data_IF_163231843033
#
_entry.id   IF_163231843033
#
_cell.length_a   1.000
_cell.length_b   1.000
_cell.length_c   1.000
_cell.angle_alpha   90.00
_cell.angle_beta   90.00
_cell.angle_gamma   90.00
#
_symmetry.space_group_name_H-M   'P 1'
#
loop_
_entity.id
_entity.type
_entity.pdbx_description
1 polymer ?
#
# COMPACT_ATOMS: atom_id res chain seq x y z
N UNK A 1 9.95 -1.79 35.92
CA UNK A 1 9.63 -0.99 34.74
C UNK A 1 8.85 0.02 34.43
N UNK A 2 9.17 1.45 34.26
CA UNK A 2 8.45 2.30 33.74
C UNK A 2 7.83 2.73 32.47
N UNK A 3 6.64 3.20 32.89
CA UNK A 3 6.31 3.49 30.79
C UNK A 3 7.44 4.81 30.29
N UNK A 4 7.65 5.35 30.89
CA UNK A 4 8.68 6.24 30.39
C UNK A 4 10.41 5.39 30.00
N UNK A 5 10.24 4.21 30.41
CA UNK A 5 11.51 3.44 29.04
C UNK A 5 11.03 3.25 28.29
N UNK A 6 9.77 3.19 27.31
CA UNK A 6 9.36 2.98 26.23
C UNK A 6 8.75 4.06 25.50
N UNK A 7 9.18 4.91 25.29
CA UNK A 7 9.76 5.98 24.79
C UNK A 7 9.69 5.68 23.20
N UNK A 8 10.62 4.85 22.86
CA UNK A 8 10.91 4.29 21.26
C UNK A 8 9.54 3.46 20.93
N UNK A 9 9.51 2.24 21.68
CA UNK A 9 8.09 2.11 20.86
C UNK A 9 6.67 2.88 20.69
N UNK A 10 6.10 3.75 22.21
CA UNK A 10 5.30 4.95 21.92
C UNK A 10 5.60 5.51 20.50
N UNK A 11 6.89 6.04 19.99
CA UNK A 11 6.95 7.26 18.94
C UNK A 11 6.99 6.34 17.73
N UNK A 12 7.07 4.74 17.47
CA UNK A 12 6.85 4.26 16.62
C UNK A 12 5.60 3.51 16.42
N UNK A 13 4.87 3.25 17.31
CA UNK A 13 3.17 3.13 17.37
C UNK A 13 2.49 4.60 16.86
N UNK A 14 2.99 5.38 17.50
CA UNK A 14 2.33 7.30 16.90
C UNK A 14 2.50 6.88 15.76
N UNK A 15 3.67 6.86 15.27
CA UNK A 15 4.02 7.15 13.61
C UNK A 15 3.00 5.70 12.41
N UNK A 16 2.88 5.07 13.20
CA UNK A 16 1.80 3.46 12.48
C UNK A 16 0.61 4.34 12.36
N UNK A 17 -0.13 4.19 13.08
CA UNK A 17 -1.27 4.96 13.57
C UNK A 17 -2.16 5.93 12.57
N UNK A 18 -0.92 7.30 12.73
CA UNK A 18 -0.83 8.22 11.70
C UNK A 18 -0.99 8.09 10.31
N UNK A 19 0.37 6.90 9.66
CA UNK A 19 0.40 6.00 8.52
C UNK A 19 -1.24 5.54 8.32
N UNK A 20 -1.54 4.87 9.29
CA UNK A 20 -2.78 4.09 9.08
C UNK A 20 -4.14 5.24 9.14
N UNK A 21 -4.07 5.69 9.97
CA UNK A 21 -5.38 7.28 9.56
C UNK A 21 -5.41 7.81 8.43
N UNK A 22 -4.05 7.83 7.70
CA UNK A 22 -4.12 8.75 6.28
C UNK A 22 -4.33 7.79 5.42
N UNK A 23 -4.27 6.84 4.74
CA UNK A 23 -5.13 5.44 4.42
C UNK A 23 -5.62 5.26 3.98
N UNK A 24 -7.05 5.17 5.98
CA UNK A 24 -7.89 5.16 6.37
C UNK A 24 -9.20 6.50 5.67
N UNK A 25 -8.24 7.54 5.67
CA UNK A 25 -9.20 9.15 5.41
C UNK A 25 -9.63 9.24 4.11
N UNK A 26 -8.86 8.20 2.98
CA UNK A 26 -9.41 8.61 1.33
C UNK A 26 -10.36 7.84 1.79
N UNK A 27 -10.68 6.53 1.88
CA UNK A 27 -12.17 5.75 1.87
C UNK A 27 -12.95 5.36 2.87
N UNK A 28 -13.85 6.18 3.47
CA UNK A 28 -14.73 5.68 4.56
C UNK A 28 -15.28 4.26 4.62
N UNK A 29 -15.48 3.90 3.60
CA UNK A 29 -15.63 2.55 3.27
C UNK A 29 -15.17 1.12 3.73
N UNK A 30 -13.47 1.71 3.94
CA UNK A 30 -12.32 0.67 4.65
C UNK A 30 -12.02 0.70 6.07
N UNK A 31 -12.88 1.62 6.92
CA UNK A 31 -12.70 1.74 8.58
C UNK A 31 -12.53 0.07 9.05
N UNK A 32 -13.69 -0.94 8.58
CA UNK A 32 -13.75 -2.77 8.93
C UNK A 32 -11.96 -3.18 8.63
N UNK A 33 -11.27 -2.52 7.85
CA UNK A 33 -9.72 -3.14 7.63
C UNK A 33 -8.47 -2.36 8.26
N UNK A 34 -9.24 -1.89 9.47
CA UNK A 34 -8.25 -1.16 9.72
C UNK A 34 -6.74 -2.08 10.52
N UNK A 35 -7.08 -3.34 11.17
CA UNK A 35 -5.70 -4.37 11.31
C UNK A 35 -5.20 -4.65 9.63
N UNK A 36 -5.60 -4.27 8.63
CA UNK A 36 -5.08 -4.21 7.52
C UNK A 36 -4.51 -3.74 6.87
N UNK A 37 -4.46 -2.25 7.36
CA UNK A 37 -3.89 -1.17 7.54
C UNK A 37 -3.13 -0.34 7.96
N UNK A 38 -3.11 -1.06 9.30
CA UNK A 38 -1.49 -1.10 10.51
C UNK A 38 -0.79 -1.86 9.38
N UNK A 39 -1.29 -3.06 9.72
CA UNK A 39 -0.17 -4.23 8.86
C UNK A 39 0.89 -3.65 7.79
N UNK A 40 0.14 -2.92 6.52
CA UNK A 40 0.55 -2.50 5.48
C UNK A 40 1.21 -0.96 5.97
N UNK A 41 0.96 -0.12 6.74
CA UNK A 41 1.37 1.04 7.25
C UNK A 41 2.91 0.52 7.35
N UNK A 42 3.26 -0.39 8.52
CA UNK A 42 4.21 -1.00 8.93
C UNK A 42 4.98 -1.87 8.10
N UNK A 43 4.38 -2.83 6.95
CA UNK A 43 4.93 -3.09 5.88
C UNK A 43 5.84 -2.18 5.01
N UNK A 44 5.21 -0.84 4.49
CA UNK A 44 5.70 0.34 3.83
C UNK A 44 6.95 1.26 4.47
N UNK A 45 6.65 1.13 5.99
CA UNK A 45 7.19 1.78 6.48
C UNK A 45 9.01 1.54 6.96
N UNK A 46 8.53 -0.03 6.78
CA UNK A 46 10.04 -0.41 7.62
C UNK A 46 10.69 -0.59 5.90
N UNK A 47 10.01 -0.59 4.54
CA UNK A 47 10.84 -0.66 3.20
C UNK A 47 11.45 1.13 2.36
N UNK A 48 10.05 1.87 3.34
CA UNK A 48 10.28 3.41 2.63
C UNK A 48 11.33 3.92 3.33
N UNK A 49 11.00 3.99 4.66
CA UNK A 49 12.02 4.94 5.56
C UNK A 49 13.40 4.39 5.50
N UNK A 50 14.27 5.57 5.21
CA UNK A 50 15.52 5.19 5.87
C UNK A 50 15.78 5.83 7.21
N UNK A 51 16.48 5.16 7.63
CA UNK A 51 17.80 5.13 8.96
C UNK A 51 18.38 6.30 8.98
N UNK A 52 18.28 7.52 9.30
CA UNK A 52 18.72 8.77 9.05
C UNK A 52 20.39 8.52 8.83
N UNK A 53 21.25 7.96 10.33
CA UNK A 53 22.29 7.33 10.68
C UNK A 53 22.93 6.43 10.06
N UNK A 54 22.17 5.49 9.04
CA UNK A 54 22.78 4.30 8.71
C UNK A 54 22.86 4.10 7.39
N UNK A 55 21.80 5.54 6.80
CA UNK A 55 21.41 5.51 5.63
C UNK A 55 21.04 3.82 4.61
N UNK A 56 20.16 2.99 5.54
CA UNK A 56 19.39 2.22 5.31
C UNK A 56 18.16 1.65 5.52
N UNK A 57 17.26 1.21 4.82
CA UNK A 57 15.84 1.04 5.61
C UNK A 57 16.07 -0.25 6.84
N UNK A 58 14.93 -0.22 7.88
CA UNK A 58 14.64 -1.48 8.64
C UNK A 58 14.39 -2.92 7.62
N UNK A 59 14.21 -2.46 7.09
CA UNK A 59 14.13 -4.32 6.27
C UNK A 59 15.43 -4.38 5.25
N UNK A 60 16.21 -3.46 4.55
CA UNK A 60 17.56 -3.72 4.37
C UNK A 60 18.93 -4.20 5.57
N UNK A 61 18.77 -3.54 6.68
CA UNK A 61 19.28 -3.84 8.35
C UNK A 61 19.01 -5.51 7.92
N UNK A 62 17.93 -5.67 8.53
CA UNK A 62 17.34 -7.33 8.85
C UNK A 62 17.80 -8.21 7.82
N UNK A 63 17.39 -8.19 6.79
CA UNK A 63 17.61 -9.03 5.20
C UNK A 63 18.99 -8.82 4.54
N UNK A 64 19.76 -7.71 4.69
CA UNK A 64 20.73 -7.74 4.07
C UNK A 64 20.27 -7.42 2.80
N UNK A 65 19.08 -7.43 2.47
CA UNK A 65 18.79 -6.92 0.37
C UNK A 65 17.60 -5.67 0.29
N UNK A 66 18.26 -4.38 -0.42
CA UNK A 66 17.22 -3.23 -0.85
C UNK A 66 15.82 -4.10 -1.24
N UNK A 67 14.72 -3.01 -0.99
CA UNK A 67 13.65 -3.74 -1.03
C UNK A 67 13.18 -3.13 -2.40
N UNK A 68 12.53 -4.11 -2.90
CA UNK A 68 11.90 -4.06 -4.12
C UNK A 68 10.60 -3.06 -3.73
N UNK A 69 10.67 -1.79 -4.55
CA UNK A 69 9.22 -1.12 -4.25
C UNK A 69 8.30 -1.10 -5.50
N UNK A 70 8.62 -1.74 -6.68
CA UNK A 70 8.19 -1.74 -7.79
C UNK A 70 6.47 -2.37 -7.34
N UNK A 71 6.36 -3.07 -6.75
CA UNK A 71 5.16 -3.90 -6.46
C UNK A 71 4.33 -3.22 -5.36
N UNK A 72 4.83 -2.18 -4.92
CA UNK A 72 3.88 -1.03 -3.96
C UNK A 72 2.80 -1.16 -4.75
N UNK A 73 1.61 -0.28 -3.79
CA UNK A 73 0.32 -0.23 -4.46
C UNK A 73 -0.63 0.68 -3.60
N UNK A 74 -1.61 1.39 -4.14
CA UNK A 74 -2.38 2.33 -3.45
C UNK A 74 -3.24 1.85 -2.52
N UNK A 75 -3.28 1.58 -1.14
CA UNK A 75 -4.34 0.54 -0.21
C UNK A 75 -5.23 1.38 -0.52
N UNK A 76 -6.46 0.41 -1.23
CA UNK A 76 -8.09 0.22 -0.95
C UNK A 76 -8.32 0.47 -2.43
N UNK A 77 -6.97 1.01 -3.54
CA UNK A 77 -7.30 0.40 -5.03
C UNK A 77 -8.24 -0.83 -5.52
N UNK A 78 -8.85 -0.37 -6.49
CA UNK A 78 -9.36 -1.59 -6.95
C UNK A 78 -8.75 -2.55 -7.65
N UNK A 79 -9.31 -3.24 -7.42
CA UNK A 79 -8.22 -4.75 -8.34
C UNK A 79 -9.40 -6.21 -8.72
N UNK A 80 -8.67 -6.57 -9.68
CA UNK A 80 -9.20 -7.77 -10.03
C UNK A 80 -8.88 -9.66 -9.94
N UNK A 81 -8.59 -10.30 -9.31
CA UNK A 81 -8.48 -11.00 -9.19
C UNK A 81 -8.96 -12.68 -10.10
N UNK A 82 -7.69 -12.91 -10.40
CA UNK A 82 -7.86 -14.02 -11.85
C UNK A 82 -8.58 -15.55 -10.94
N UNK A 83 -9.62 -15.77 -11.49
CA UNK A 83 -10.18 -16.83 -11.07
C UNK A 83 -9.64 -18.21 -11.63
N UNK A 84 -8.55 -18.91 -11.16
CA UNK A 84 -8.20 -20.03 -11.95
C UNK A 84 -8.58 -21.43 -11.93
N UNK A 85 -9.32 -21.37 -10.53
CA UNK A 85 -10.03 -22.68 -10.37
C UNK A 85 -11.06 -22.99 -10.61
N UNK A 86 -12.27 -22.37 -11.43
CA UNK A 86 -13.60 -22.62 -11.73
C UNK A 86 -13.33 -23.29 -13.33
N UNK A 87 -13.71 -23.85 -13.46
CA UNK A 87 -14.43 -24.44 -15.12
C UNK A 87 -15.52 -23.53 -15.87
N UNK A 88 -14.80 -22.02 -15.69
CA UNK A 88 -15.73 -21.41 -16.23
C UNK A 88 -16.32 -21.35 -17.48
N UNK A 89 -17.40 -21.27 -17.58
CA UNK A 89 -18.07 -21.41 -19.55
C UNK A 89 -16.94 -20.33 -20.65
N UNK A 90 -17.64 -20.65 -21.27
CA UNK A 90 -16.99 -19.66 -22.91
C UNK A 90 -16.89 -18.31 -22.54
N UNK A 91 -17.83 -17.86 -21.91
CA UNK A 91 -18.37 -16.52 -21.68
C UNK A 91 -18.37 -15.71 -20.70
N UNK A 92 -18.07 -16.48 -19.44
CA UNK A 92 -17.87 -16.22 -17.80
C UNK A 92 -16.79 -15.05 -17.54
N UNK A 93 -17.34 -14.48 -17.14
CA UNK A 93 -15.81 -13.83 -16.48
C UNK A 93 -14.97 -14.21 -15.62
N UNK A 94 -13.66 -14.46 -15.88
CA UNK A 94 -12.35 -15.08 -15.31
C UNK A 94 -11.92 -14.16 -13.92
N UNK A 95 -12.27 -13.15 -13.80
CA UNK A 95 -12.02 -11.80 -12.87
C UNK A 95 -12.89 -11.61 -11.99
N UNK A 96 -12.62 -11.84 -10.74
CA UNK A 96 -13.48 -11.37 -9.37
C UNK A 96 -13.00 -9.70 -8.87
N UNK A 97 -13.93 -8.94 -8.92
CA UNK A 97 -13.61 -7.38 -8.19
C UNK A 97 -12.95 -7.72 -6.74
N UNK A 98 -11.91 -7.05 -6.53
CA UNK A 98 -11.82 -6.95 -4.88
C UNK A 98 -10.79 -5.32 -4.82
N UNK A 99 -10.52 -5.63 -3.08
CA UNK A 99 -10.07 -4.08 -2.95
C UNK A 99 -8.69 -4.68 -2.71
N UNK A 100 -7.73 -3.89 -2.84
CA UNK A 100 -6.62 -4.12 -2.18
C UNK A 100 -6.40 -3.99 -0.57
N UNK A 101 -5.59 -4.58 0.40
CA UNK A 101 -5.69 -4.85 1.55
C UNK A 101 -4.37 -4.86 2.30
N UNK A 102 -3.76 -4.77 1.46
CA UNK A 102 -2.16 -5.63 2.04
C UNK A 102 -1.53 -6.40 0.92
N UNK A 103 0.00 -6.77 1.72
CA UNK A 103 0.71 -7.45 1.25
C UNK A 103 0.89 -8.92 2.26
N UNK A 104 0.94 -9.97 1.23
CA UNK A 104 1.28 -10.98 1.92
C UNK A 104 1.80 -11.36 2.62
N UNK A 105 2.04 -12.86 3.04
CA UNK A 105 3.49 -13.36 4.07
C UNK A 105 4.51 -13.56 2.99
N UNK A 106 4.17 -14.05 2.17
CA UNK A 106 4.70 -14.67 0.86
C UNK A 106 5.31 -12.63 -0.54
N UNK A 107 6.47 -13.16 -0.53
CA UNK A 107 7.46 -12.22 -1.15
C UNK A 107 6.82 -11.13 -2.13
N UNK A 108 5.45 -11.89 -2.97
CA UNK A 108 4.35 -11.46 -4.35
C UNK A 108 3.28 -11.37 -3.75
N UNK A 109 3.06 -12.39 -2.60
CA UNK A 109 1.51 -12.33 -2.72
C UNK A 109 0.84 -10.64 -1.85
N UNK A 110 -0.21 -10.36 -3.01
CA UNK A 110 -1.10 -9.08 -2.10
C UNK A 110 -1.93 -10.07 -1.54
N UNK A 111 -2.67 -9.54 -0.43
CA UNK A 111 -3.78 -9.61 0.32
C UNK A 111 -5.05 -8.97 -0.53
N UNK A 112 -6.14 -9.08 -0.55
CA UNK A 112 -7.13 -8.68 -1.49
C UNK A 112 -8.57 -9.14 -0.93
N UNK A 113 -9.37 -8.03 -0.22
CA UNK A 113 -10.75 -8.36 -0.11
C UNK A 113 -11.27 -8.96 -1.43
N UNK A 114 -12.53 -10.07 -1.14
CA UNK A 114 -13.33 -10.22 -2.43
C UNK A 114 -14.05 -10.03 -1.95
N UNK A 115 -15.17 -9.13 -3.02
CA UNK A 115 -16.44 -8.79 -3.00
C UNK A 115 -17.07 -9.88 -3.28
N UNK A 116 -17.21 -10.77 -3.46
CA UNK A 116 -18.15 -11.84 -4.11
C UNK A 116 -18.19 -12.28 -2.46
N UNK A 117 -17.46 -13.05 -1.98
CA UNK A 117 -17.44 -13.74 -0.58
C UNK A 117 -17.54 -13.02 0.39
N UNK A 118 -16.91 -11.80 0.80
CA UNK A 118 -17.02 -10.89 1.93
C UNK A 118 -15.24 -11.80 2.69
N UNK A 119 -14.08 -12.40 1.96
CA UNK A 119 -13.05 -12.87 2.60
C UNK A 119 -11.59 -11.93 2.15
N UNK A 120 -11.15 -11.75 2.82
CA UNK A 120 -9.47 -11.87 2.34
C UNK A 120 -8.80 -12.73 2.03
N UNK A 121 -8.35 -13.03 1.22
CA UNK A 121 -7.66 -13.79 0.16
C UNK A 121 -6.31 -13.20 -0.23
N UNK A 122 -5.04 -14.35 -0.07
CA UNK A 122 -3.92 -13.78 -0.31
C UNK A 122 -3.41 -14.70 -1.84
N UNK A 123 -3.13 -13.86 -2.69
CA UNK A 123 -3.23 -13.98 -4.29
C UNK A 123 -2.06 -13.00 -4.87
N UNK A 124 -1.19 -13.95 -5.47
CA UNK A 124 -0.18 -13.41 -6.58
C UNK A 124 -1.19 -12.83 -8.31
N UNK A 125 -2.19 -13.45 -8.90
CA UNK A 125 -2.83 -13.25 -9.34
C UNK A 125 -3.63 -12.16 -9.55
N UNK A 126 -3.25 -11.48 -9.60
CA UNK A 126 -4.33 -9.54 -9.25
C UNK A 126 -3.30 -8.39 -10.28
N UNK A 127 -4.60 -8.05 -10.75
CA UNK A 127 -4.40 -6.82 -11.71
C UNK A 127 -5.20 -5.39 -10.98
N UNK A 128 -4.15 -4.63 -11.15
CA UNK A 128 -4.69 -3.78 -10.22
C UNK A 128 -4.76 -2.55 -11.07
N UNK A 129 -6.55 -1.79 -11.04
CA UNK A 129 -6.51 -0.59 -11.60
C UNK A 129 -6.42 0.95 -10.53
N UNK A 130 -5.83 1.32 -10.58
CA UNK A 130 -5.09 2.49 -9.84
C UNK A 130 -5.65 3.73 -10.34
N UNK A 131 -6.54 3.79 -11.30
CA UNK A 131 -6.79 4.97 -11.81
C UNK A 131 -8.65 4.94 -11.98
N UNK A 132 -8.68 4.14 -11.54
CA UNK A 132 -10.28 3.99 -10.93
C UNK A 132 -10.58 4.72 -9.37
N UNK A 133 -9.77 4.52 -8.66
CA UNK A 133 -10.31 5.12 -6.98
C UNK A 133 -10.38 6.28 -6.82
N UNK A 134 -11.47 6.13 -6.07
CA UNK A 134 -12.60 6.98 -6.16
C UNK A 134 -12.12 8.69 -6.42
N UNK A 135 -11.29 9.23 -6.56
CA UNK A 135 -10.74 10.58 -6.80
C UNK A 135 -10.94 10.68 -8.56
N UNK A 136 -12.38 11.04 -8.05
CA UNK A 136 -12.81 12.02 -9.39
C UNK A 136 -12.20 13.26 -9.65
N UNK A 137 -11.17 13.07 -10.25
CA UNK A 137 -10.99 14.98 -11.11
C UNK A 137 -10.31 14.47 -11.94
N UNK A 138 -10.15 14.10 -13.20
CA UNK A 138 -9.67 14.40 -14.31
C UNK A 138 -8.70 15.31 -14.45
N UNK A 139 -7.07 15.73 -14.07
CA UNK A 139 -6.49 16.95 -14.44
C UNK A 139 -5.96 16.48 -15.75
N UNK A 140 -6.72 17.44 -16.55
CA UNK A 140 -6.33 16.81 -18.50
C UNK A 140 -4.92 17.73 -18.13
N UNK A 141 -3.64 16.68 -18.41
CA UNK A 141 -2.75 17.06 -18.29
C UNK A 141 -2.38 17.71 -20.22
N UNK A 142 -3.19 17.92 -20.65
CA UNK A 142 -2.81 18.77 -22.24
C UNK A 142 -1.96 19.67 -22.00
N UNK A 143 -1.61 20.10 -21.26
CA UNK A 143 -1.24 21.81 -20.61
C UNK A 143 0.16 21.85 -20.31
N UNK A 144 1.00 21.10 -20.03
CA UNK A 144 2.28 21.40 -19.91
C UNK A 144 3.30 20.62 -20.55
N UNK A 145 3.95 22.25 -21.54
CA UNK A 145 5.24 21.74 -22.49
C UNK A 145 6.05 21.33 -21.70
N UNK A 146 6.71 20.90 -22.68
CA UNK A 146 8.64 20.14 -22.36
C UNK A 146 9.15 21.32 -22.20
N UNK A 147 9.74 20.93 -20.68
CA UNK A 147 11.15 21.70 -20.31
C UNK A 147 11.47 20.60 -18.87
N UNK A 148 12.78 19.94 -19.40
CA UNK A 148 13.76 19.98 -18.95
C UNK A 148 13.74 18.46 -17.94
N UNK A 149 14.39 17.67 -17.94
CA UNK A 149 15.57 15.97 -17.24
C UNK A 149 16.17 17.19 -16.13
N UNK A 150 15.43 16.61 -14.82
CA UNK A 150 16.08 15.69 -13.97
C UNK A 150 15.56 16.18 -12.69
N UNK A 151 15.33 15.02 -11.70
CA UNK A 151 14.87 15.56 -10.32
C UNK A 151 13.04 15.54 -10.41
N UNK A 152 12.36 13.96 -10.39
CA UNK A 152 11.73 13.64 -9.36
C UNK A 152 11.07 12.23 -9.60
N UNK A 153 11.58 11.28 -8.75
CA UNK A 153 11.44 10.89 -8.06
C UNK A 153 10.55 11.01 -6.82
N UNK A 154 9.81 11.03 -6.91
CA UNK A 154 8.96 11.18 -5.61
C UNK A 154 7.57 12.01 -5.51
N UNK A 155 6.44 11.48 -5.85
CA UNK A 155 5.28 11.90 -5.92
C UNK A 155 4.85 10.30 -5.96
N UNK A 156 4.38 9.62 -5.59
CA UNK A 156 3.54 8.90 -5.48
C UNK A 156 2.64 8.63 -3.93
N UNK A 157 1.76 9.37 -4.40
CA UNK A 157 0.58 9.07 -3.43
C UNK A 157 0.37 8.84 -1.73
N UNK A 158 1.65 9.49 -0.89
CA UNK A 158 1.80 9.59 0.36
C UNK A 158 1.67 11.12 1.28
N UNK A 159 0.11 11.29 0.92
CA UNK A 159 0.02 12.83 1.55
C UNK A 159 0.77 12.72 2.50
N UNK A 160 1.65 14.58 2.36
CA UNK A 160 2.46 15.00 3.33
C UNK A 160 2.43 14.31 4.74
N UNK A 161 3.78 14.07 4.42
CA UNK A 161 4.29 13.53 5.75
C UNK A 161 6.01 14.67 5.51
N UNK A 162 5.59 15.82 6.71
CA UNK A 162 6.68 17.00 6.56
C UNK A 162 7.86 15.65 7.47
N UNK A 163 8.85 16.73 7.44
CA UNK A 163 10.33 16.38 7.76
C UNK A 163 10.25 16.23 9.23
N UNK A 164 10.55 15.46 9.52
CA UNK A 164 10.50 15.52 11.33
C UNK A 164 12.11 15.82 11.83
N UNK A 165 13.12 16.50 12.28
CA UNK A 165 14.10 16.85 12.51
C UNK A 165 14.60 16.03 13.18
#
# INVERSE_FOLDING_TARGET
>A
YTPQQNGVAERKNRTLMEMARSMLDEDKSLHSFWAEVVNTACHASNRLFLRTILEKTPYELLTGNKPNVKYFRVFGCKCFILNKRERLGKFQSKTIEGIFVGYGSNSHAYRVYNKSNGSVVETCDVVFDEFNGSHGEQVDLSDVGEEDSSHDIMTMGVGALLPME
#
